data_IF_644041921530
#
_entry.id   IF_644041921530
#
_cell.length_a   1.000
_cell.length_b   1.000
_cell.length_c   1.000
_cell.angle_alpha   90.00
_cell.angle_beta   90.00
_cell.angle_gamma   90.00
#
_symmetry.space_group_name_H-M   'P 1'
#
loop_
_entity.id
_entity.type
_entity.pdbx_description
1 polymer ?
#
# COMPACT_ATOMS: atom_id res chain seq x y z
N UNK A 1 15.01 0.01 19.31
CA UNK A 1 15.69 0.08 17.34
C UNK A 1 15.24 -0.89 16.76
N UNK A 2 16.13 -1.57 17.24
CA UNK A 2 15.78 -3.16 16.94
C UNK A 2 14.03 -3.94 16.52
N UNK A 3 13.10 -3.82 17.01
CA UNK A 3 11.86 -4.03 17.16
C UNK A 3 10.90 -3.08 16.47
N UNK A 4 11.47 -2.04 15.92
CA UNK A 4 10.84 -1.11 15.13
C UNK A 4 11.34 -1.84 13.79
N UNK A 5 12.61 -1.85 13.61
CA UNK A 5 12.89 -2.51 12.00
C UNK A 5 12.13 -3.62 11.75
N UNK A 6 12.19 -4.46 13.30
CA UNK A 6 11.47 -5.82 12.75
C UNK A 6 10.09 -5.62 12.04
N UNK A 7 9.32 -4.69 12.70
CA UNK A 7 7.78 -4.38 12.82
C UNK A 7 7.97 -3.50 11.33
N UNK A 8 8.64 -3.19 10.68
CA UNK A 8 9.06 -2.44 9.29
C UNK A 8 9.19 -3.65 8.05
N UNK A 9 9.48 -4.23 8.73
CA UNK A 9 10.22 -5.55 7.47
C UNK A 9 9.09 -6.70 7.35
N UNK A 10 7.85 -7.03 8.73
CA UNK A 10 7.13 -7.63 8.23
C UNK A 10 5.59 -6.95 7.33
N UNK A 11 5.96 -5.29 7.56
CA UNK A 11 5.08 -4.91 6.47
C UNK A 11 5.45 -4.34 5.26
N UNK A 12 7.29 -4.55 4.68
CA UNK A 12 7.90 -4.86 3.74
C UNK A 12 7.18 -6.42 3.03
N UNK A 13 7.91 -7.56 3.98
CA UNK A 13 7.32 -8.84 3.36
C UNK A 13 6.09 -8.79 2.68
N UNK A 14 4.83 -8.17 3.68
CA UNK A 14 3.42 -8.13 3.08
C UNK A 14 3.29 -7.22 1.82
N UNK A 15 3.69 -6.44 1.53
CA UNK A 15 3.71 -5.47 0.45
C UNK A 15 4.65 -5.85 -0.97
N UNK A 16 6.15 -7.11 -0.31
CA UNK A 16 6.30 -7.62 -1.53
C UNK A 16 5.70 -9.27 -1.95
N UNK A 17 5.03 -9.38 -1.09
CA UNK A 17 3.93 -10.25 -1.42
C UNK A 17 3.00 -10.06 -2.36
N UNK A 18 1.96 -8.61 -2.06
CA UNK A 18 1.15 -8.56 -3.06
C UNK A 18 1.59 -8.13 -4.56
N UNK A 19 2.83 -7.32 -4.34
CA UNK A 19 3.59 -7.16 -5.57
C UNK A 19 4.03 -8.61 -6.34
N UNK A 20 4.23 -9.67 -6.00
CA UNK A 20 4.61 -10.85 -6.33
C UNK A 20 3.39 -11.15 -7.14
N UNK A 21 2.21 -11.15 -6.53
CA UNK A 21 1.39 -11.76 -6.74
C UNK A 21 0.51 -10.54 -8.09
N UNK A 22 1.08 -9.64 -8.56
CA UNK A 22 0.68 -8.81 -9.11
C UNK A 22 -0.31 -7.66 -8.88
N UNK A 23 -0.12 -7.49 -7.38
CA UNK A 23 -1.29 -6.51 -6.85
C UNK A 23 -0.98 -5.43 -5.75
N UNK A 24 -1.94 -4.28 -5.98
CA UNK A 24 -1.68 -2.83 -5.71
C UNK A 24 -2.78 -2.98 -4.36
N UNK A 25 -1.94 -2.15 -3.07
CA UNK A 25 -2.83 -2.16 -2.04
C UNK A 25 -3.81 -0.99 -2.28
N UNK A 26 -3.38 -0.32 -2.70
CA UNK A 26 -4.20 1.28 -3.49
C UNK A 26 -4.76 2.03 -2.36
N UNK A 27 -4.42 1.89 -1.01
CA UNK A 27 -5.03 2.66 0.39
C UNK A 27 -3.90 2.09 1.34
N UNK A 28 -2.58 1.98 1.03
CA UNK A 28 -1.89 1.68 2.27
C UNK A 28 -1.77 3.11 3.03
N UNK A 29 -1.88 3.14 4.21
CA UNK A 29 -1.55 4.13 5.16
C UNK A 29 -1.28 3.27 6.72
N UNK A 30 -0.81 3.93 8.28
CA UNK A 30 -0.65 3.31 9.37
C UNK A 30 -2.32 2.84 9.34
N UNK A 31 -3.13 4.15 9.52
CA UNK A 31 -4.61 3.07 10.05
C UNK A 31 -4.73 1.69 9.65
N UNK A 32 -4.19 1.38 7.85
CA UNK A 32 -4.70 -0.24 7.38
C UNK A 32 -3.06 -0.67 8.50
N UNK A 33 -2.42 -0.60 9.05
CA UNK A 33 -1.76 -1.07 9.59
C UNK A 33 -2.36 -2.15 11.19
N UNK A 34 -2.32 -3.52 11.14
CA UNK A 34 -2.73 -4.18 11.94
C UNK A 34 -1.49 -4.42 13.15
N UNK A 35 -1.50 -4.34 14.35
CA UNK A 35 -0.14 -4.78 15.07
C UNK A 35 -0.06 -5.10 16.60
N UNK A 36 0.19 -6.60 16.75
CA UNK A 36 0.22 -6.97 17.69
C UNK A 36 1.71 -6.64 18.67
N UNK A 37 2.19 -7.62 19.58
CA UNK A 37 3.16 -7.14 20.47
C UNK A 37 4.37 -7.97 19.74
N UNK A 38 4.59 -8.86 18.92
CA UNK A 38 5.43 -9.94 18.06
C UNK A 38 5.24 -9.03 16.73
N UNK A 39 4.29 -8.47 16.45
CA UNK A 39 4.10 -8.74 14.62
C UNK A 39 3.79 -7.63 14.11
N UNK A 40 3.72 -6.70 13.10
CA UNK A 40 3.00 -5.51 12.19
C UNK A 40 2.37 -6.25 10.82
N UNK A 41 1.15 -6.41 10.72
CA UNK A 41 0.22 -6.74 9.11
C UNK A 41 -0.45 -5.81 8.89
N UNK A 42 -0.23 -5.71 6.91
CA UNK A 42 -0.93 -5.14 6.60
C UNK A 42 -2.46 -5.43 6.30
N UNK A 43 -3.34 -4.41 6.15
CA UNK A 43 -4.76 -5.11 6.16
C UNK A 43 -5.72 -4.01 5.64
N UNK A 44 -7.11 -4.62 5.39
CA UNK A 44 -8.02 -3.68 4.57
C UNK A 44 -7.46 -3.89 2.87
N UNK A 45 -8.10 -5.04 2.60
CA UNK A 45 -8.00 -5.23 1.20
C UNK A 45 -8.78 -5.07 0.07
N UNK A 46 -9.70 -3.74 0.89
CA UNK A 46 -10.95 -3.51 0.33
C UNK A 46 -10.94 -2.86 -1.53
N UNK A 47 -9.77 -1.79 -1.53
CA UNK A 47 -9.30 -1.63 -2.72
C UNK A 47 -8.34 -2.19 -3.60
N UNK A 48 -7.45 -3.76 -2.31
CA UNK A 48 -6.22 -4.31 -3.59
C UNK A 48 -7.25 -4.90 -4.61
N UNK A 49 -6.00 -4.67 -5.33
CA UNK A 49 -6.52 -5.21 -7.08
C UNK A 49 -5.50 -5.35 -7.94
N UNK A 50 -5.39 -6.52 -9.09
CA UNK A 50 -4.73 -6.43 -9.85
C UNK A 50 -3.97 -5.16 -10.68
N UNK A 51 -2.92 -5.34 -10.91
CA UNK A 51 -1.85 -4.34 -12.20
C UNK A 51 -2.59 -3.78 -13.56
N UNK A 52 -3.48 -4.91 -13.61
CA UNK A 52 -3.67 -5.06 -14.99
C UNK A 52 -5.01 -4.45 -15.10
N UNK A 53 -6.00 -4.65 -14.05
CA UNK A 53 -7.22 -3.87 -14.16
C UNK A 53 -7.22 -2.56 -13.12
N UNK A 54 -6.84 -1.98 -13.78
CA UNK A 54 -6.69 -0.49 -13.48
C UNK A 54 -8.08 0.40 -13.58
N UNK A 55 -9.04 1.03 -12.95
CA UNK A 55 -9.81 1.74 -13.04
C UNK A 55 -9.68 3.08 -14.03
N UNK A 56 -10.36 2.95 -15.08
CA UNK A 56 -9.67 4.46 -15.99
C UNK A 56 -10.95 5.42 -15.64
N UNK A 57 -11.80 5.16 -14.84
CA UNK A 57 -12.88 6.27 -14.38
C UNK A 57 -12.35 7.66 -13.50
N UNK A 58 -10.69 7.53 -13.71
CA UNK A 58 -10.01 9.06 -12.92
C UNK A 58 -10.82 9.01 -11.58
N UNK A 59 -11.09 7.86 -10.57
CA UNK A 59 -11.25 7.86 -9.34
C UNK A 59 -10.68 7.66 -8.32
N UNK A 60 -9.73 8.57 -7.38
CA UNK A 60 -8.64 8.61 -6.61
C UNK A 60 -9.36 8.23 -5.16
N UNK A 61 -8.74 7.06 -4.79
CA UNK A 61 -8.59 6.95 -3.62
C UNK A 61 -7.92 6.48 -2.27
N UNK A 62 -8.03 6.46 -1.33
CA UNK A 62 -6.88 6.20 -0.06
C UNK A 62 -7.26 8.23 0.45
N UNK A 63 -6.32 7.58 1.69
CA UNK A 63 -5.95 9.19 2.70
C UNK A 63 -4.87 9.90 1.61
N UNK A 64 -5.40 11.28 1.35
CA UNK A 64 -4.87 12.11 0.95
C UNK A 64 -3.21 12.59 1.20
N UNK A 65 -2.70 12.47 2.36
CA UNK A 65 -1.18 12.45 2.51
C UNK A 65 -0.05 11.33 1.95
N UNK A 66 -1.50 10.14 2.33
CA UNK A 66 -0.37 9.04 1.57
C UNK A 66 -0.98 9.01 -0.38
N UNK A 67 -1.04 9.54 -0.80
CA UNK A 67 -1.76 9.33 -2.36
C UNK A 67 0.04 9.59 -2.96
N UNK A 68 0.33 8.99 -3.93
CA UNK A 68 1.24 9.13 -5.02
C UNK A 68 0.83 10.77 -5.30
N UNK A 69 1.63 11.45 -5.77
CA UNK A 69 1.37 12.77 -6.81
C UNK A 69 1.59 12.11 -8.11
N UNK A 70 1.89 11.02 -8.67
CA UNK A 70 1.29 10.38 -10.10
C UNK A 70 0.06 10.43 -10.38
N UNK A 71 -0.98 9.70 -8.84
CA UNK A 71 -2.51 9.10 -8.70
C UNK A 71 -2.81 10.60 -8.58
N UNK A 72 -2.65 11.32 -7.85
CA UNK A 72 -3.19 12.61 -7.46
C UNK A 72 -3.22 13.63 -9.01
N UNK A 73 -2.61 13.31 -10.05
CA UNK A 73 -2.38 14.07 -11.14
C UNK A 73 -2.97 13.12 -12.34
N UNK A 74 -3.98 12.03 -11.89
CA UNK A 74 -4.88 11.06 -12.49
C UNK A 74 -4.50 10.53 -13.61
N UNK A 75 -3.16 9.88 -12.93
CA UNK A 75 -1.95 9.39 -13.82
C UNK A 75 -2.33 7.38 -12.70
N UNK A 76 -1.93 6.70 -13.55
CA UNK A 76 -2.27 4.99 -12.97
C UNK A 76 -1.51 4.85 -11.74
N UNK A 77 -2.48 4.16 -10.84
CA UNK A 77 -1.63 3.56 -9.81
C UNK A 77 -1.01 2.86 -10.43
N UNK A 78 0.68 2.68 -9.62
CA UNK A 78 1.53 1.67 -9.94
C UNK A 78 2.16 1.62 -8.39
N UNK A 79 3.16 0.00 -8.81
CA UNK A 79 4.40 0.01 -7.16
C UNK A 79 4.80 0.90 -6.70
N UNK A 80 4.93 1.63 -7.23
CA UNK A 80 5.72 3.11 -6.75
C UNK A 80 4.74 3.94 -6.22
N UNK A 81 3.26 3.97 -6.15
CA UNK A 81 2.29 4.27 -5.99
C UNK A 81 2.55 3.81 -4.20
N UNK A 82 2.53 2.49 -3.94
CA UNK A 82 2.45 1.65 -2.79
C UNK A 82 3.47 2.08 -1.89
N UNK A 83 4.81 1.81 -2.58
CA UNK A 83 6.20 2.45 -2.03
C UNK A 83 6.25 3.97 -1.46
N UNK A 84 5.27 4.94 -2.16
CA UNK A 84 5.19 6.56 -1.90
C UNK A 84 4.44 6.00 -0.73
N UNK A 85 3.15 5.50 -0.79
CA UNK A 85 2.39 5.58 0.34
C UNK A 85 3.30 5.37 1.78
N UNK A 86 4.22 4.09 1.44
CA UNK A 86 4.87 3.44 2.80
C UNK A 86 5.89 4.29 3.65
N UNK A 87 6.41 5.60 2.63
CA UNK A 87 7.50 6.63 3.29
C UNK A 87 6.99 7.21 4.18
#
# INVERSE_FOLDING_TARGET
>A
MERKIEKLCHINEDLTTLQNLGYYHKDFHSGNILQNEVASYVSDFGLTGPADKQNLNNKIYGVLLYIAPEVLNGGLYTLASDIYSFS
#
